data_IF_405924409000
#
_entry.id   IF_405924409000
#
_cell.length_a   1.000
_cell.length_b   1.000
_cell.length_c   1.000
_cell.angle_alpha   90.00
_cell.angle_beta   90.00
_cell.angle_gamma   90.00
#
_symmetry.space_group_name_H-M   'P 1'
#
loop_
_entity.id
_entity.type
_entity.pdbx_description
1 polymer ?
#
# COMPACT_ATOMS: atom_id res chain seq x y z
N UNK A 1 -14.23 29.40 -21.54
CA UNK A 1 -15.05 27.79 -21.36
C UNK A 1 -14.13 27.34 -22.27
N UNK A 2 -12.99 26.19 -21.81
CA UNK A 2 -12.64 25.24 -22.89
C UNK A 2 -11.68 24.03 -22.02
N UNK A 3 -12.64 22.95 -21.92
CA UNK A 3 -12.04 21.76 -21.33
C UNK A 3 -12.31 20.52 -22.62
N UNK A 4 -11.60 20.04 -23.28
CA UNK A 4 -11.30 18.75 -23.86
C UNK A 4 -11.08 17.68 -22.94
N UNK A 5 -12.04 16.40 -22.34
CA UNK A 5 -12.26 15.71 -22.72
C UNK A 5 -11.59 14.68 -22.80
N UNK A 6 -11.66 13.69 -22.07
CA UNK A 6 -11.12 12.23 -21.39
C UNK A 6 -10.68 11.42 -22.68
N UNK A 7 -9.40 10.98 -22.25
CA UNK A 7 -8.77 9.77 -23.32
C UNK A 7 -8.45 8.78 -22.30
N UNK A 8 -8.89 7.92 -22.12
CA UNK A 8 -8.49 6.49 -21.53
C UNK A 8 -7.31 6.08 -22.01
N UNK A 9 -6.23 5.70 -21.08
CA UNK A 9 -5.71 4.42 -21.13
C UNK A 9 -5.81 3.10 -20.51
N UNK A 10 -6.53 2.20 -21.17
CA UNK A 10 -6.34 1.03 -21.04
C UNK A 10 -5.03 0.07 -21.43
N UNK A 11 -4.81 -0.33 -20.34
CA UNK A 11 -3.98 -1.87 -20.15
C UNK A 11 -2.31 -1.84 -20.39
N UNK A 12 -1.98 -1.89 -19.71
CA UNK A 12 -0.51 -2.94 -19.65
C UNK A 12 -0.50 -4.00 -18.05
N UNK A 13 -1.24 -5.30 -18.98
CA UNK A 13 -1.08 -6.17 -17.90
C UNK A 13 0.62 -6.65 -18.35
N UNK A 14 1.52 -6.76 -16.82
CA UNK A 14 2.71 -7.44 -16.81
C UNK A 14 3.07 -8.14 -16.22
N UNK A 15 2.49 -9.79 -16.81
CA UNK A 15 3.12 -10.79 -16.50
C UNK A 15 4.37 -11.02 -16.71
N UNK A 16 5.87 -10.99 -15.54
CA UNK A 16 6.70 -11.13 -15.82
C UNK A 16 7.11 -11.92 -15.11
N UNK A 17 7.08 -13.57 -14.60
CA UNK A 17 7.57 -14.44 -14.09
C UNK A 17 8.75 -15.56 -15.36
N UNK A 18 9.78 -14.75 -14.89
CA UNK A 18 10.94 -15.55 -15.19
C UNK A 18 11.88 -15.54 -13.82
N UNK A 19 11.64 -16.71 -13.14
CA UNK A 19 12.57 -16.69 -11.98
C UNK A 19 13.93 -18.17 -12.61
N UNK A 20 14.30 -18.04 -13.56
CA UNK A 20 15.45 -19.12 -13.43
C UNK A 20 16.34 -18.75 -12.81
N UNK A 21 16.63 -19.07 -11.95
CA UNK A 21 18.35 -19.19 -11.28
C UNK A 21 18.76 -20.21 -10.72
N UNK A 22 19.01 -21.38 -11.23
CA UNK A 22 19.55 -22.92 -10.30
C UNK A 22 21.48 -22.52 -10.70
N UNK A 23 22.15 -22.41 -10.07
CA UNK A 23 23.13 -22.78 -10.33
C UNK A 23 24.67 -21.83 -10.64
N UNK A 24 25.13 -21.27 -10.41
CA UNK A 24 26.40 -20.86 -9.82
C UNK A 24 27.84 -20.24 -10.81
N UNK A 25 27.53 -19.01 -10.70
CA UNK A 25 29.42 -18.72 -11.35
C UNK A 25 29.46 -17.34 -10.55
N UNK A 26 30.06 -16.89 -9.51
CA UNK A 26 29.97 -15.90 -8.91
C UNK A 26 31.38 -14.81 -9.87
N UNK A 27 30.43 -14.22 -10.36
CA UNK A 27 31.83 -12.99 -10.35
C UNK A 27 32.25 -11.45 -9.76
N UNK A 28 33.42 -11.75 -9.13
CA UNK A 28 34.24 -11.10 -8.27
C UNK A 28 34.11 -9.25 -8.67
N UNK A 29 33.59 -8.31 -7.50
CA UNK A 29 33.46 -6.63 -7.39
C UNK A 29 32.12 -6.45 -7.47
N UNK A 30 31.57 -5.97 -6.63
CA UNK A 30 30.84 -5.17 -5.52
C UNK A 30 30.64 -5.30 -3.86
N UNK A 31 32.03 -5.29 -3.35
CA UNK A 31 31.84 -4.94 -2.03
C UNK A 31 30.87 -3.57 -2.16
N UNK A 32 30.01 -3.44 -0.84
CA UNK A 32 29.19 -2.78 -0.50
C UNK A 32 27.21 -3.04 -0.95
N UNK A 33 26.85 -4.19 -0.34
CA UNK A 33 25.91 -4.24 0.22
C UNK A 33 25.38 -3.19 1.22
N UNK A 34 24.93 -1.96 0.76
CA UNK A 34 24.30 -1.32 1.78
C UNK A 34 23.51 -2.15 2.03
N UNK A 35 22.98 -2.17 3.70
CA UNK A 35 21.98 -2.58 3.96
C UNK A 35 20.67 -1.79 3.31
N UNK A 36 19.73 -2.64 2.56
CA UNK A 36 18.57 -1.69 2.35
C UNK A 36 18.11 -2.40 3.76
N UNK A 37 17.80 -0.80 4.90
CA UNK A 37 17.47 -1.09 6.11
C UNK A 37 15.74 -1.52 5.92
N UNK A 38 15.85 -2.56 6.53
CA UNK A 38 14.79 -3.40 6.70
C UNK A 38 13.76 -2.04 7.68
N UNK A 39 13.59 -1.17 6.49
CA UNK A 39 12.47 -0.41 7.25
C UNK A 39 11.44 -0.68 7.22
N UNK A 40 10.62 -1.71 8.80
CA UNK A 40 9.68 -2.41 8.49
C UNK A 40 8.26 -2.07 7.65
N UNK A 41 8.11 -1.84 6.59
CA UNK A 41 6.68 -1.14 6.24
C UNK A 41 5.60 -1.24 6.75
N UNK A 42 5.23 0.18 7.19
CA UNK A 42 3.68 0.36 8.18
C UNK A 42 2.86 -0.89 7.23
N UNK A 43 2.10 -1.45 8.32
CA UNK A 43 1.59 -2.80 8.60
C UNK A 43 0.17 -2.56 9.65
N UNK A 44 -1.11 -2.50 9.36
CA UNK A 44 -2.21 -2.15 10.45
C UNK A 44 -3.14 -3.48 10.19
N UNK A 45 -3.81 -4.12 11.47
CA UNK A 45 -5.05 -4.39 12.06
C UNK A 45 -6.05 -3.91 11.90
N UNK A 46 -7.20 -4.44 10.76
CA UNK A 46 -8.38 -3.75 11.26
C UNK A 46 -9.54 -4.17 12.81
N UNK A 47 -9.88 -3.10 13.47
CA UNK A 47 -10.45 -3.30 14.75
C UNK A 47 -11.92 -3.02 14.46
N UNK A 48 -12.38 -2.43 13.71
CA UNK A 48 -14.38 -2.29 13.38
C UNK A 48 -14.58 -3.84 12.49
N UNK A 49 -16.05 -4.18 12.83
CA UNK A 49 -16.60 -5.45 11.58
C UNK A 49 -16.54 -4.90 10.32
N UNK A 50 -16.76 -3.85 10.13
CA UNK A 50 -16.95 -3.32 8.44
C UNK A 50 -16.22 -2.19 8.32
N UNK A 51 -14.71 -1.98 7.65
CA UNK A 51 -14.11 -0.88 7.48
C UNK A 51 -14.37 -0.67 5.91
N UNK A 52 -14.49 1.07 5.29
CA UNK A 52 -14.39 1.16 4.27
C UNK A 52 -13.15 1.81 3.91
N UNK A 53 -12.70 1.60 2.46
CA UNK A 53 -11.71 1.98 2.09
C UNK A 53 -12.19 2.90 0.97
N UNK A 54 -11.97 3.93 1.21
CA UNK A 54 -12.36 5.55 0.62
C UNK A 54 -11.32 5.69 -0.64
N UNK A 55 -12.01 6.65 -1.70
CA UNK A 55 -10.97 7.46 -2.48
C UNK A 55 -10.20 8.29 -2.25
N UNK A 56 -10.60 8.65 -1.34
CA UNK A 56 -9.73 10.20 -0.75
C UNK A 56 -10.18 10.06 0.79
N UNK A 57 -9.46 10.90 1.75
CA UNK A 57 -8.97 11.38 3.16
C UNK A 57 -10.24 11.65 3.45
N UNK A 58 -11.75 11.77 3.42
CA UNK A 58 -12.68 12.53 3.78
C UNK A 58 -13.70 11.50 3.69
N UNK A 59 -15.20 11.36 5.00
CA UNK A 59 -16.13 10.32 5.23
C UNK A 59 -17.31 10.45 4.08
N UNK A 60 -17.09 11.47 3.31
CA UNK A 60 -18.31 11.49 2.23
C UNK A 60 -17.57 10.47 0.92
N UNK A 61 -16.26 11.10 0.79
CA UNK A 61 -15.73 9.93 -0.19
C UNK A 61 -16.22 9.04 -0.38
N UNK A 62 -16.18 8.59 -2.05
CA UNK A 62 -16.62 7.17 -2.80
C UNK A 62 -15.53 5.91 -2.08
N UNK A 63 -16.36 4.85 -1.91
CA UNK A 63 -16.25 3.69 -0.99
C UNK A 63 -15.12 2.81 -2.19
N UNK A 64 -14.14 2.46 -2.49
CA UNK A 64 -13.61 1.37 -3.44
C UNK A 64 -13.60 0.41 -3.40
N UNK A 65 -13.17 0.50 -1.58
CA UNK A 65 -13.16 -1.28 -1.24
C UNK A 65 -14.03 -1.28 0.31
N UNK A 66 -13.47 -2.54 1.20
CA UNK A 66 -13.65 -2.95 2.26
C UNK A 66 -12.75 -3.84 3.01
N UNK A 67 -12.94 -3.81 4.19
CA UNK A 67 -12.26 -4.62 5.00
C UNK A 67 -12.89 -5.08 6.13
N UNK A 68 -12.62 -6.29 6.27
CA UNK A 68 -13.43 -7.39 7.69
C UNK A 68 -13.09 -6.90 8.83
N UNK A 69 -13.18 -6.87 10.27
CA UNK A 69 -12.46 -7.13 11.62
C UNK A 69 -11.34 -8.12 11.52
N UNK A 70 -10.30 -8.14 12.01
CA UNK A 70 -9.11 -8.72 11.44
C UNK A 70 -8.06 -8.37 10.27
N UNK A 71 -8.71 -8.27 9.11
CA UNK A 71 -8.03 -7.80 8.46
C UNK A 71 -6.44 -7.42 8.51
N UNK A 72 -5.21 -7.52 7.85
CA UNK A 72 -4.69 -7.06 8.15
C UNK A 72 -4.42 -6.11 6.31
N UNK A 73 -3.63 -5.16 6.28
CA UNK A 73 -3.19 -4.74 5.17
C UNK A 73 -1.56 -3.61 5.35
N UNK A 74 -0.93 -3.66 4.08
CA UNK A 74 -0.25 -2.49 4.28
C UNK A 74 -0.57 -1.59 4.24
N UNK A 75 0.11 0.02 4.59
CA UNK A 75 -0.42 0.87 4.51
C UNK A 75 0.88 1.58 4.20
N UNK A 76 0.81 3.27 4.68
CA UNK A 76 1.57 4.28 4.41
C UNK A 76 1.62 5.15 6.09
N UNK A 77 3.10 5.63 6.49
CA UNK A 77 2.84 6.63 8.18
C UNK A 77 2.12 7.31 8.00
N UNK A 78 1.30 7.98 6.66
CA UNK A 78 0.45 9.33 6.08
C UNK A 78 -0.52 8.71 6.76
N UNK A 79 -1.06 10.01 7.40
CA UNK A 79 -2.68 10.05 8.04
C UNK A 79 -3.45 11.32 7.51
N UNK A 80 -4.11 11.83 6.89
CA UNK A 80 -4.49 13.03 6.64
C UNK A 80 -6.28 12.98 7.04
N UNK A 81 -6.80 13.75 7.59
CA UNK A 81 -7.95 13.91 7.99
C UNK A 81 -8.78 12.97 8.77
N UNK A 82 -7.95 12.36 9.29
CA UNK A 82 -8.13 11.09 10.35
C UNK A 82 -7.81 9.71 9.30
N UNK A 83 -7.83 10.10 8.32
CA UNK A 83 -7.67 8.52 7.80
C UNK A 83 -6.49 8.34 7.06
N UNK A 84 -5.87 6.75 7.33
CA UNK A 84 -4.86 6.60 7.03
C UNK A 84 -4.78 6.15 5.38
N UNK A 85 -3.36 6.39 4.57
CA UNK A 85 -3.30 6.04 3.54
C UNK A 85 -3.07 4.50 3.80
N UNK A 86 -3.83 3.57 2.52
CA UNK A 86 -3.40 2.33 2.32
C UNK A 86 -2.85 1.80 0.73
N UNK A 87 -2.40 3.44 0.27
CA UNK A 87 -1.97 2.64 -1.02
C UNK A 87 -2.63 4.00 -1.85
N UNK A 88 -2.27 3.83 -3.27
CA UNK A 88 -2.89 4.88 -4.11
C UNK A 88 -4.21 5.29 -4.44
N UNK A 89 -5.03 6.45 -3.77
CA UNK A 89 -6.15 6.83 -3.45
C UNK A 89 -6.87 5.80 -3.23
N UNK A 90 -6.55 5.21 -1.17
CA UNK A 90 -7.21 4.31 -0.73
C UNK A 90 -6.57 4.38 0.54
N UNK A 91 -7.88 5.29 1.28
CA UNK A 91 -8.00 5.82 2.38
C UNK A 91 -9.20 4.97 3.77
N UNK A 92 -8.67 4.89 4.68
CA UNK A 92 -9.56 4.01 5.75
C UNK A 92 -9.25 5.10 6.90
N UNK A 93 -10.25 5.15 7.93
CA UNK A 93 -10.37 5.76 8.86
C UNK A 93 -9.58 5.68 9.90
N UNK A 94 -8.42 6.12 10.73
CA UNK A 94 -6.95 5.62 11.33
C UNK A 94 -7.36 5.30 12.64
N UNK A 95 -9.19 5.32 12.97
CA UNK A 95 -9.41 5.16 14.71
C UNK A 95 -9.73 3.75 14.62
N UNK A 96 -10.09 3.47 13.28
CA UNK A 96 -10.20 1.59 13.58
C UNK A 96 -9.14 0.78 12.65
N UNK A 97 -7.63 1.08 12.81
CA UNK A 97 -6.73 0.61 12.31
C UNK A 97 -5.69 0.58 13.52
N UNK A 98 -5.33 -0.41 13.93
CA UNK A 98 -4.09 -0.64 15.08
C UNK A 98 -2.98 -1.08 14.19
N UNK A 99 -1.93 -0.14 14.27
CA UNK A 99 -0.70 -0.64 13.63
C UNK A 99 -0.13 -1.54 14.55
N UNK A 100 0.89 -2.86 13.46
CA UNK A 100 1.08 -4.25 14.39
C UNK A 100 2.62 -3.86 14.40
N UNK A 101 2.31 -4.72 15.77
CA UNK A 101 3.94 -4.34 17.02
C UNK A 101 5.63 -4.59 15.64
N UNK A 102 6.06 -3.53 15.77
CA UNK A 102 7.95 -3.67 15.07
C UNK A 102 7.72 -2.85 13.63
N UNK A 103 6.00 -2.10 13.42
CA UNK A 103 6.55 -2.09 12.12
C UNK A 103 6.45 0.02 12.20
N UNK A 104 6.55 0.42 10.69
CA UNK A 104 7.22 1.86 10.65
C UNK A 104 5.96 2.76 11.24
N UNK A 105 5.27 2.24 11.71
CA UNK A 105 3.64 3.03 12.02
C UNK A 105 3.60 2.43 13.45
N UNK A 106 4.29 1.94 14.34
CA UNK A 106 3.76 1.28 15.46
C UNK A 106 3.89 2.73 16.92
#
# INVERSE_FOLDING_TARGET
MLVPKRTMLVGAALVGVVVVYSMGVEPPGRDGSAPASSESKCRVEVTADVLNVRAAPDGKAEIVGKFKQGAEADAEVIVQNGFRMLGENRWASAEFLKPLPGRACD
#
